data_IF_002457041128
#
_entry.id   IF_002457041128
#
_cell.length_a   1.000
_cell.length_b   1.000
_cell.length_c   1.000
_cell.angle_alpha   90.00
_cell.angle_beta   90.00
_cell.angle_gamma   90.00
#
_symmetry.space_group_name_H-M   'P 1'
#
loop_
_entity.id
_entity.type
_entity.pdbx_description
1 polymer ?
#
# COMPACT_ATOMS: atom_id res chain seq x y z
N UNK A 1 22.60 -2.69 9.00
CA UNK A 1 22.27 -2.73 7.56
C UNK A 1 20.27 -1.81 8.07
N UNK A 2 20.66 -0.47 7.22
CA UNK A 2 19.90 0.23 7.03
C UNK A 2 18.70 -0.22 5.64
N UNK A 3 17.68 -0.20 5.81
CA UNK A 3 16.34 -0.10 4.92
C UNK A 3 15.94 1.15 4.69
N UNK A 4 16.10 1.52 3.21
CA UNK A 4 15.54 2.70 2.87
C UNK A 4 14.22 2.49 1.60
N UNK A 5 12.50 2.89 2.62
CA UNK A 5 11.44 3.76 1.59
C UNK A 5 11.87 4.80 0.85
N UNK A 6 11.42 4.56 -0.19
CA UNK A 6 10.99 6.24 -0.84
C UNK A 6 9.94 6.55 -1.91
N UNK A 7 8.79 7.47 -1.08
CA UNK A 7 7.58 8.09 -1.65
C UNK A 7 8.07 8.97 -2.47
N UNK A 8 7.03 9.54 -3.23
CA UNK A 8 7.51 11.18 -4.05
C UNK A 8 7.92 11.97 -3.05
N UNK A 9 7.72 11.93 -2.17
CA UNK A 9 8.56 13.85 -1.58
C UNK A 9 8.63 13.08 -0.28
N UNK A 10 9.14 11.96 0.14
CA UNK A 10 9.87 11.39 1.15
C UNK A 10 10.55 10.27 1.63
N UNK A 11 11.35 10.47 1.98
CA UNK A 11 12.21 9.15 2.29
C UNK A 11 12.23 8.60 3.78
N UNK A 12 11.61 7.04 4.07
CA UNK A 12 12.25 6.70 5.40
C UNK A 12 12.99 5.66 5.42
N UNK A 13 14.01 6.08 6.48
CA UNK A 13 14.82 5.13 7.03
C UNK A 13 14.81 4.24 8.43
N UNK A 14 14.65 2.83 8.07
CA UNK A 14 14.12 1.97 8.84
C UNK A 14 15.76 1.12 9.12
N UNK A 15 16.57 1.40 10.78
CA UNK A 15 17.22 0.81 10.95
C UNK A 15 16.93 1.20 12.93
N UNK A 16 18.56 0.45 13.71
CA UNK A 16 17.73 0.15 14.87
C UNK A 16 18.30 1.15 15.89
N UNK A 17 18.58 2.31 15.33
CA UNK A 17 19.38 3.51 15.77
C UNK A 17 18.77 4.62 15.32
N UNK A 18 17.08 4.05 14.90
CA UNK A 18 16.39 5.19 13.66
C UNK A 18 14.77 5.33 14.91
N UNK A 19 14.00 6.33 15.00
CA UNK A 19 13.05 5.96 15.23
C UNK A 19 11.98 5.06 14.93
N UNK A 20 11.24 4.14 15.45
CA UNK A 20 9.86 3.81 14.96
C UNK A 20 9.14 4.14 13.70
N UNK A 21 9.33 3.46 12.61
CA UNK A 21 8.32 3.65 11.68
C UNK A 21 6.68 3.29 11.77
N UNK A 22 6.39 4.13 11.29
CA UNK A 22 4.41 3.68 11.73
C UNK A 22 3.85 3.41 10.39
N UNK A 23 3.48 2.38 10.25
CA UNK A 23 2.66 2.07 8.72
C UNK A 23 1.03 2.15 9.40
N UNK A 24 0.86 2.76 8.27
CA UNK A 24 -0.98 2.97 8.34
C UNK A 24 -1.66 2.17 7.87
N UNK A 25 -2.35 1.31 8.60
CA UNK A 25 -3.13 -0.23 7.76
C UNK A 25 -4.62 0.16 7.69
N UNK A 26 -5.13 1.33 7.88
CA UNK A 26 -6.35 1.73 7.31
C UNK A 26 -6.78 1.76 6.24
N UNK A 27 -6.01 1.52 5.05
CA UNK A 27 -6.73 1.06 3.31
C UNK A 27 -6.84 -0.63 3.29
N UNK A 28 -7.34 -0.99 3.79
CA UNK A 28 -7.32 -2.56 3.96
C UNK A 28 -9.19 -3.14 4.11
N UNK A 29 -9.69 -3.79 3.21
CA UNK A 29 -10.91 -3.81 3.20
C UNK A 29 -11.71 -4.90 4.01
N UNK A 30 -10.83 -5.78 5.14
CA UNK A 30 -10.98 -6.85 5.64
C UNK A 30 -11.67 -5.86 6.62
N UNK A 31 -13.13 -6.50 7.02
CA UNK A 31 -14.50 -5.80 8.07
C UNK A 31 -14.93 -4.59 7.94
N UNK A 32 -14.24 -4.19 6.88
CA UNK A 32 -14.95 -2.84 6.46
C UNK A 32 -15.19 -2.91 5.36
N UNK A 33 -16.58 -2.89 5.20
CA UNK A 33 -17.77 -3.57 4.54
C UNK A 33 -17.81 -1.78 3.76
N UNK A 34 -17.65 -0.89 3.67
CA UNK A 34 -17.95 -0.08 2.68
C UNK A 34 -16.36 0.13 2.40
N UNK A 35 -15.41 -0.30 2.68
CA UNK A 35 -14.31 0.16 2.06
C UNK A 35 -14.61 -0.94 0.93
N UNK A 36 -14.66 -2.21 0.76
CA UNK A 36 -14.75 -3.57 0.14
C UNK A 36 -15.65 -3.08 -1.03
N UNK A 37 -17.11 -2.75 -0.36
CA UNK A 37 -18.01 -2.25 -1.86
C UNK A 37 -17.77 -1.32 -2.76
N UNK A 38 -16.96 -0.19 -2.54
CA UNK A 38 -16.15 0.82 -3.09
C UNK A 38 -15.12 0.10 -3.74
N UNK A 39 -14.27 -0.86 -3.21
CA UNK A 39 -13.59 -1.64 -4.23
C UNK A 39 -14.07 -2.52 -5.19
N UNK A 40 -15.06 -2.88 -5.23
CA UNK A 40 -15.55 -3.95 -5.95
C UNK A 40 -16.92 -3.26 -6.65
N UNK A 41 -16.68 -1.95 -6.91
CA UNK A 41 -17.75 -0.98 -7.57
C UNK A 41 -16.14 -0.33 -8.50
N UNK A 42 -14.98 -0.35 -8.40
CA UNK A 42 -13.61 -0.07 -8.68
C UNK A 42 -13.61 1.50 -8.56
N UNK A 43 -14.14 2.21 -7.36
CA UNK A 43 -14.30 3.17 -6.81
C UNK A 43 -13.15 2.98 -5.61
N UNK A 44 -12.23 4.25 -5.85
CA UNK A 44 -10.85 4.63 -5.45
C UNK A 44 -11.11 5.80 -4.61
N UNK A 45 -12.31 6.76 -4.39
CA UNK A 45 -12.03 7.90 -3.83
C UNK A 45 -11.51 8.09 -2.31
N UNK A 46 -12.16 6.44 -1.45
CA UNK A 46 -12.23 6.84 0.00
C UNK A 46 -10.41 6.47 0.10
N UNK A 47 -9.72 6.03 -0.78
CA UNK A 47 -8.39 5.80 -0.67
C UNK A 47 -7.78 7.00 -0.28
N UNK A 48 -8.11 8.42 -0.77
CA UNK A 48 -7.64 9.62 -0.33
C UNK A 48 -7.85 10.05 0.80
N UNK A 49 -9.23 10.10 1.02
CA UNK A 49 -9.66 10.26 2.76
C UNK A 49 -8.75 9.60 3.74
N UNK A 50 -8.63 8.19 3.68
CA UNK A 50 -7.95 7.23 4.63
C UNK A 50 -6.45 7.79 4.39
N UNK A 51 -5.59 7.95 3.45
CA UNK A 51 -4.28 7.80 3.20
C UNK A 51 -3.85 9.81 4.11
N UNK A 52 -4.73 10.26 3.75
CA UNK A 52 -4.69 12.02 4.18
C UNK A 52 -4.38 12.06 5.83
N UNK A 53 -5.64 11.39 6.35
CA UNK A 53 -6.13 10.83 7.50
C UNK A 53 -4.75 10.59 8.33
N UNK A 54 -4.43 9.30 7.90
CA UNK A 54 -3.07 8.60 8.59
C UNK A 54 -2.33 8.84 8.60
N UNK A 55 -1.85 9.89 7.56
CA UNK A 55 -0.47 10.37 7.42
C UNK A 55 -0.45 11.82 8.59
N UNK A 56 -1.77 12.17 8.83
CA UNK A 56 -2.04 13.42 9.38
C UNK A 56 -1.93 12.90 10.96
N UNK A 57 -2.10 11.71 11.01
CA UNK A 57 -2.44 10.77 12.42
C UNK A 57 -0.98 10.46 12.49
N UNK A 58 0.53 10.78 11.81
CA UNK A 58 1.68 10.35 12.00
C UNK A 58 2.33 9.45 11.33
N UNK A 59 1.73 8.69 10.39
CA UNK A 59 1.99 7.54 9.29
C UNK A 59 3.00 7.72 8.98
N UNK A 60 4.10 7.08 8.76
CA UNK A 60 5.58 7.30 7.76
C UNK A 60 5.16 6.58 6.62
N UNK A 61 4.33 5.34 6.61
CA UNK A 61 4.60 5.00 5.42
C UNK A 61 3.14 4.30 5.37
N UNK A 62 2.30 4.61 4.51
CA UNK A 62 0.98 4.01 3.79
C UNK A 62 0.72 2.51 3.39
N UNK A 63 0.14 1.75 4.23
CA UNK A 63 -0.59 0.06 3.89
C UNK A 63 -1.38 0.01 2.76
N UNK A 64 -1.18 -0.29 1.32
CA UNK A 64 -2.32 -0.42 0.65
C UNK A 64 -3.07 -1.93 0.25
N UNK A 65 -3.86 -2.37 1.09
CA UNK A 65 -4.55 -3.74 0.35
C UNK A 65 -6.00 -3.53 0.44
N UNK A 66 -6.36 -3.90 -1.00
CA UNK A 66 -7.47 -4.37 -2.56
C UNK A 66 -8.25 -5.46 -2.00
N UNK A 67 -7.91 -6.15 -1.34
CA UNK A 67 -7.87 -8.06 -1.63
C UNK A 67 -9.11 -8.31 -0.21
N UNK A 68 -10.48 -8.43 -1.30
CA UNK A 68 -11.66 -8.36 -1.20
C UNK A 68 -12.48 -9.33 -1.99
N UNK A 69 -13.62 -10.03 -1.65
CA UNK A 69 -14.37 -11.14 -2.43
C UNK A 69 -15.05 -10.03 -3.64
N UNK A 70 -14.57 -10.30 -5.04
CA UNK A 70 -15.71 -9.84 -5.97
C UNK A 70 -14.56 -8.36 -6.68
N UNK A 71 -12.94 -8.03 -5.74
CA UNK A 71 -12.46 -7.57 -6.33
C UNK A 71 -11.46 -7.38 -7.63
N UNK A 72 -11.57 -6.73 -8.71
CA UNK A 72 -10.59 -6.74 -9.72
C UNK A 72 -9.13 -6.40 -8.93
N UNK A 73 -8.34 -7.07 -8.21
CA UNK A 73 -6.99 -6.54 -7.42
C UNK A 73 -6.13 -5.78 -8.83
N UNK A 74 -5.91 -6.69 -9.92
CA UNK A 74 -5.38 -6.28 -10.72
C UNK A 74 -5.47 -5.00 -11.31
N UNK A 75 -6.50 -4.36 -11.62
CA UNK A 75 -7.42 -3.21 -11.76
C UNK A 75 -7.35 -2.30 -10.73
N UNK A 76 -7.53 -2.39 -9.64
CA UNK A 76 -7.86 -1.40 -8.42
C UNK A 76 -6.56 -1.04 -7.78
N UNK A 77 -5.66 -2.32 -6.94
CA UNK A 77 -4.53 -2.33 -6.55
C UNK A 77 -3.99 -0.71 -7.26
N UNK A 78 -2.91 -0.73 -8.66
CA UNK A 78 -2.52 0.43 -9.23
C UNK A 78 -3.00 1.72 -8.87
N UNK A 79 -4.52 2.36 -9.17
CA UNK A 79 -5.15 2.94 -8.52
C UNK A 79 -5.65 3.47 -7.52
N UNK A 80 -4.97 2.33 -6.39
CA UNK A 80 -5.57 2.85 -5.27
C UNK A 80 -3.95 3.30 -4.64
N UNK A 81 -2.62 2.87 -5.21
CA UNK A 81 -1.39 3.15 -5.07
C UNK A 81 -0.90 4.37 -5.68
N UNK A 82 -1.43 4.32 -7.24
CA UNK A 82 -1.62 5.67 -7.34
C UNK A 82 -2.09 6.98 -6.53
N UNK A 83 -3.26 6.62 -6.46
CA UNK A 83 -3.84 7.69 -5.11
C UNK A 83 -3.10 8.12 -4.24
N UNK A 84 -2.92 7.34 -3.09
CA UNK A 84 -1.60 7.47 -2.21
C UNK A 84 -0.81 8.36 -2.27
N UNK A 85 0.20 7.99 -3.41
CA UNK A 85 1.44 8.95 -3.98
C UNK A 85 0.92 10.14 -4.17
N UNK A 86 -0.01 10.79 -5.19
CA UNK A 86 -0.97 11.91 -5.26
C UNK A 86 -1.16 12.24 -4.11
N UNK A 87 -1.78 12.24 -2.89
CA UNK A 87 -2.19 12.74 -1.70
C UNK A 87 -0.98 13.28 -0.36
N UNK A 88 -0.39 12.36 -0.28
CA UNK A 88 0.36 12.18 0.75
C UNK A 88 2.02 12.26 0.52
N UNK A 89 2.60 11.46 -0.77
CA UNK A 89 3.65 11.43 -1.04
C UNK A 89 4.59 10.32 -0.21
N UNK A 90 3.76 9.87 0.54
CA UNK A 90 4.63 8.52 1.52
C UNK A 90 4.71 7.71 1.11
N UNK A 91 5.83 6.94 1.45
CA UNK A 91 6.51 5.19 0.88
C UNK A 91 5.05 4.96 1.03
N UNK A 92 4.75 3.43 -0.23
CA UNK A 92 3.81 2.75 -0.23
C UNK A 92 4.14 1.31 0.74
N UNK A 93 3.37 0.63 1.06
CA UNK A 93 3.13 -0.96 1.34
C UNK A 93 2.48 -1.46 0.46
N UNK A 94 2.47 -2.04 -0.38
CA UNK A 94 1.79 -2.72 -1.13
C UNK A 94 1.24 -4.11 -0.42
N UNK A 95 0.18 -4.00 0.03
CA UNK A 95 -0.19 -5.64 0.33
C UNK A 95 -0.99 -6.43 -0.15
N UNK A 96 -0.65 -7.21 -1.11
CA UNK A 96 -1.37 -8.11 -1.51
C UNK A 96 -0.54 -9.49 -2.16
N UNK A 97 -1.39 -10.64 -2.19
CA UNK A 97 -0.53 -12.38 -2.61
C UNK A 97 -0.92 -12.14 -3.96
N UNK A 98 -1.64 -11.39 -4.80
CA UNK A 98 -1.56 -11.68 -6.03
C UNK A 98 -0.43 -11.55 -6.96
N UNK A 99 0.24 -11.98 -7.45
CA UNK A 99 1.52 -11.33 -8.71
C UNK A 99 1.09 -10.42 -9.84
N UNK A 100 -0.20 -10.80 -10.09
CA UNK A 100 -0.49 -9.94 -11.49
C UNK A 100 -0.95 -8.76 -10.65
N UNK A 101 -1.86 -8.38 -9.93
CA UNK A 101 -1.56 -7.39 -9.20
C UNK A 101 -0.66 -6.24 -8.49
N UNK A 102 0.56 -7.26 -7.89
CA UNK A 102 1.75 -6.66 -7.55
C UNK A 102 2.44 -6.06 -8.56
N UNK A 103 2.34 -6.93 -9.62
CA UNK A 103 3.28 -6.43 -10.78
C UNK A 103 2.76 -4.93 -11.51
N UNK A 104 1.23 -4.91 -11.27
CA UNK A 104 0.53 -4.10 -11.81
C UNK A 104 0.62 -2.83 -10.97
N UNK A 105 0.61 -2.73 -9.39
CA UNK A 105 1.14 -1.86 -8.60
C UNK A 105 2.29 -1.46 -8.87
N UNK A 106 3.72 -1.68 -9.19
CA UNK A 106 5.16 -1.92 -8.93
C UNK A 106 5.51 -0.92 -10.03
N UNK A 107 4.50 -1.34 -10.97
CA UNK A 107 4.79 -0.49 -12.49
C UNK A 107 4.37 1.23 -12.22
N UNK A 108 3.59 1.23 -11.37
CA UNK A 108 3.08 2.62 -11.41
C UNK A 108 3.74 3.35 -9.75
N UNK A 109 4.04 2.29 -9.16
CA UNK A 109 4.54 3.02 -7.99
C UNK A 109 6.19 3.49 -8.39
N UNK A 110 5.83 4.98 -8.08
CA UNK A 110 7.21 6.00 -7.81
C UNK A 110 7.72 5.62 -6.79
N UNK A 111 9.63 5.81 -6.54
CA UNK A 111 10.52 5.35 -5.56
C UNK A 111 10.67 4.01 -5.38
N UNK A 112 10.55 3.46 -3.77
CA UNK A 112 10.54 2.32 -3.40
C UNK A 112 10.16 1.89 -2.56
N UNK A 113 8.98 0.95 -3.03
CA UNK A 113 7.98 0.35 -1.99
C UNK A 113 8.47 -0.56 -0.74
N UNK A 114 7.88 -1.14 -0.28
CA UNK A 114 7.63 -1.96 0.76
C UNK A 114 6.70 -3.05 -0.26
N UNK A 115 7.18 -4.47 -0.02
CA UNK A 115 6.21 -5.32 -0.45
C UNK A 115 5.79 -5.83 0.53
N UNK A 116 4.51 -6.33 0.96
CA UNK A 116 3.90 -7.04 1.32
C UNK A 116 2.72 -8.03 0.71
N UNK A 117 2.73 -9.47 1.32
CA UNK A 117 4.55 -10.03 1.56
C UNK A 117 4.43 -11.28 0.78
N UNK A 118 5.57 -12.11 0.79
CA UNK A 118 6.43 -13.35 0.20
C UNK A 118 6.08 -14.21 1.55
N UNK A 119 5.54 -15.14 1.81
CA UNK A 119 5.64 -16.59 2.49
C UNK A 119 6.84 -17.01 2.41
N UNK A 120 7.90 -16.71 1.75
CA UNK A 120 8.70 -17.55 1.58
C UNK A 120 9.49 -19.02 1.39
N UNK A 121 8.04 -19.47 0.85
CA UNK A 121 7.64 -20.82 0.25
C UNK A 121 8.64 -21.12 -1.12
N UNK A 122 9.60 -21.83 -1.02
CA UNK A 122 10.17 -22.43 -2.55
C UNK A 122 9.36 -21.82 -3.83
N UNK A 123 8.03 -22.28 -3.82
CA UNK A 123 7.07 -21.69 -4.58
C UNK A 123 6.67 -20.34 -5.03
N UNK A 124 7.18 -19.60 -4.34
CA UNK A 124 6.87 -18.54 -4.21
C UNK A 124 8.05 -17.16 -4.42
N UNK A 125 9.60 -18.31 -4.54
CA UNK A 125 10.84 -17.38 -4.72
C UNK A 125 11.00 -17.95 -5.69
N UNK A 126 10.45 -18.72 -7.28
CA UNK A 126 11.10 -19.19 -8.10
C UNK A 126 10.12 -18.26 -9.36
#
# INVERSE_FOLDING_TARGET
>A
METVLRGTNSIVHIAPDRPTVLIGERINPSGRKRLAAEFIAGNIEIVKDEALTQVAAGADVIDVNVGATGVDQAAVLPRAVEMVQEVVGAPVSIDTADPAALAAALRVCQGKPLVNSVNGEEKSLS
#
